data_IF_832303857414
#
_entry.id   IF_832303857414
#
_cell.length_a   1.000
_cell.length_b   1.000
_cell.length_c   1.000
_cell.angle_alpha   90.00
_cell.angle_beta   90.00
_cell.angle_gamma   90.00
#
_symmetry.space_group_name_H-M   'P 1'
#
loop_
_entity.id
_entity.type
_entity.pdbx_description
1 polymer ?
#
# COMPACT_ATOMS: atom_id res chain seq x y z
N UNK A 1 -90.01 -16.81 -33.17
CA UNK A 1 -89.04 -15.71 -32.67
C UNK A 1 -88.32 -16.40 -31.30
N UNK A 2 -87.25 -15.96 -31.63
CA UNK A 2 -85.71 -16.19 -30.51
C UNK A 2 -85.86 -17.68 -30.43
N UNK A 3 -84.55 -18.09 -31.34
CA UNK A 3 -82.80 -17.64 -30.94
C UNK A 3 -82.46 -18.44 -29.53
N UNK A 4 -81.75 -19.64 -29.33
CA UNK A 4 -80.68 -19.86 -30.26
C UNK A 4 -79.65 -19.50 -29.04
N UNK A 5 -78.50 -20.60 -28.26
CA UNK A 5 -77.18 -20.24 -27.85
C UNK A 5 -76.73 -21.67 -27.44
N UNK A 6 -75.98 -22.93 -28.31
CA UNK A 6 -75.29 -22.98 -28.81
C UNK A 6 -73.98 -22.93 -27.82
N UNK A 7 -73.69 -24.09 -27.31
CA UNK A 7 -72.33 -24.89 -27.68
C UNK A 7 -71.32 -24.38 -28.60
N UNK A 8 -70.51 -24.12 -27.68
CA UNK A 8 -69.41 -23.95 -28.19
C UNK A 8 -68.35 -24.89 -27.17
N UNK A 9 -68.00 -25.38 -26.90
CA UNK A 9 -66.33 -26.24 -26.67
C UNK A 9 -65.82 -25.01 -27.35
N UNK A 10 -64.83 -24.17 -27.16
CA UNK A 10 -63.07 -24.01 -27.38
C UNK A 10 -62.60 -22.54 -26.66
N UNK A 11 -61.87 -22.65 -26.22
CA UNK A 11 -61.35 -21.82 -25.49
C UNK A 11 -61.82 -21.76 -24.07
N UNK A 12 -60.80 -22.87 -23.43
CA UNK A 12 -60.16 -22.51 -22.62
C UNK A 12 -58.71 -23.80 -22.47
N UNK A 13 -58.10 -23.97 -23.90
CA UNK A 13 -56.73 -23.44 -23.87
C UNK A 13 -55.83 -22.43 -23.76
N UNK A 14 -55.31 -22.48 -22.57
CA UNK A 14 -54.66 -20.99 -22.21
C UNK A 14 -54.81 -20.92 -20.83
N UNK A 15 -54.10 -21.51 -19.57
CA UNK A 15 -53.42 -21.03 -19.02
C UNK A 15 -53.22 -21.47 -18.14
N UNK A 16 -51.85 -22.81 -18.24
CA UNK A 16 -51.23 -24.02 -17.08
C UNK A 16 -50.61 -22.98 -16.97
N UNK A 17 -51.31 -22.51 -15.37
CA UNK A 17 -50.33 -21.99 -13.84
C UNK A 17 -49.33 -23.19 -13.76
N UNK A 18 -48.56 -23.65 -14.43
CA UNK A 18 -47.20 -24.36 -13.74
C UNK A 18 -46.37 -23.95 -14.37
N UNK A 19 -45.00 -23.67 -13.91
CA UNK A 19 -43.76 -23.65 -14.34
C UNK A 19 -43.72 -22.30 -15.24
N UNK A 20 -43.04 -20.85 -14.75
CA UNK A 20 -41.30 -20.81 -14.37
C UNK A 20 -41.41 -19.63 -13.58
N UNK A 21 -41.18 -20.06 -12.65
CA UNK A 21 -40.68 -18.89 -11.44
C UNK A 21 -39.36 -19.32 -12.16
N UNK A 22 -38.72 -17.57 -13.11
CA UNK A 22 -37.69 -17.49 -12.99
C UNK A 22 -36.79 -16.71 -11.73
N UNK A 23 -36.24 -17.68 -11.36
CA UNK A 23 -35.22 -17.36 -10.34
C UNK A 23 -34.13 -16.16 -11.18
N UNK A 24 -34.13 -15.22 -11.19
CA UNK A 24 -33.21 -14.43 -11.48
C UNK A 24 -31.93 -14.48 -10.71
N UNK A 25 -31.32 -15.44 -10.60
CA UNK A 25 -30.09 -15.02 -9.75
C UNK A 25 -29.55 -14.20 -10.18
N UNK A 26 -29.39 -13.43 -9.00
CA UNK A 26 -28.57 -12.05 -9.04
C UNK A 26 -27.18 -13.02 -8.67
N UNK A 27 -26.16 -13.16 -9.68
CA UNK A 27 -25.22 -13.51 -9.72
C UNK A 27 -24.23 -12.04 -9.78
N UNK A 28 -24.55 -12.02 -8.73
CA UNK A 28 -23.29 -11.12 -7.69
C UNK A 28 -22.22 -11.25 -7.80
N UNK A 29 -21.43 -10.85 -9.19
CA UNK A 29 -19.73 -10.63 -9.50
C UNK A 29 -19.23 -9.79 -8.62
N UNK A 30 -19.01 -10.74 -7.35
CA UNK A 30 -17.57 -9.80 -6.57
C UNK A 30 -16.46 -9.40 -7.13
N UNK A 31 -16.62 -8.30 -7.29
CA UNK A 31 -15.15 -7.74 -7.80
C UNK A 31 -14.25 -7.80 -6.46
N UNK A 32 -12.84 -9.07 -7.11
CA UNK A 32 -11.80 -9.20 -6.29
C UNK A 32 -11.32 -8.13 -5.83
N UNK A 33 -11.70 -7.93 -4.49
CA UNK A 33 -10.22 -6.56 -3.58
C UNK A 33 -9.02 -7.11 -3.26
N UNK A 34 -8.27 -6.45 -3.58
CA UNK A 34 -6.57 -6.65 -3.82
C UNK A 34 -6.19 -5.66 -2.46
N UNK A 35 -6.30 -6.38 -1.42
CA UNK A 35 -5.68 -5.48 -0.06
C UNK A 35 -4.00 -5.35 0.12
N UNK A 36 -3.64 -4.51 -1.06
CA UNK A 36 -2.25 -4.25 -0.94
C UNK A 36 -2.22 -3.78 0.45
N UNK A 37 -1.26 -4.49 1.85
CA UNK A 37 -0.71 -3.86 2.55
C UNK A 37 0.11 -3.33 2.37
N UNK A 38 0.03 -2.23 2.59
CA UNK A 38 1.53 -0.88 3.16
C UNK A 38 2.54 -1.19 3.95
N UNK A 39 3.58 -1.23 3.87
CA UNK A 39 4.79 -1.76 4.35
C UNK A 39 4.82 -0.67 5.56
N UNK A 40 5.12 -0.89 6.75
CA UNK A 40 5.31 -0.09 7.83
C UNK A 40 6.45 0.83 7.98
N UNK A 41 6.55 1.84 8.49
CA UNK A 41 7.56 3.19 8.28
C UNK A 41 8.37 2.55 9.22
N UNK A 42 8.71 1.86 10.47
CA UNK A 42 9.17 1.33 11.01
C UNK A 42 8.93 0.25 11.61
N UNK A 43 9.69 -0.42 11.39
CA UNK A 43 9.98 -2.16 11.81
C UNK A 43 11.58 -2.34 12.92
N UNK A 44 11.05 -3.32 14.15
CA UNK A 44 11.61 -3.35 15.01
C UNK A 44 11.57 -4.64 14.82
N UNK A 45 13.42 -5.08 14.55
CA UNK A 45 13.73 -6.23 14.84
C UNK A 45 14.43 -7.06 15.68
N UNK A 46 14.84 -7.90 16.33
CA UNK A 46 15.58 -8.32 17.46
C UNK A 46 17.02 -7.58 17.62
N UNK A 47 17.85 -7.44 16.41
CA UNK A 47 19.06 -7.01 16.36
C UNK A 47 19.31 -5.52 15.27
N UNK A 48 18.05 -4.69 15.33
CA UNK A 48 18.05 -3.52 14.34
C UNK A 48 16.37 -2.83 14.20
N UNK A 49 16.81 -1.56 14.08
CA UNK A 49 15.59 -1.03 13.78
C UNK A 49 15.64 -0.89 11.70
N UNK A 50 14.61 -1.26 11.14
CA UNK A 50 14.56 -0.82 9.81
C UNK A 50 13.50 0.59 9.74
N UNK A 51 13.91 1.44 9.29
CA UNK A 51 13.13 2.63 8.41
C UNK A 51 12.77 2.50 7.35
N UNK A 52 11.72 2.34 6.77
CA UNK A 52 11.52 2.46 5.36
C UNK A 52 10.86 3.59 4.82
N UNK A 53 12.42 4.13 3.92
CA UNK A 53 12.06 5.55 3.67
C UNK A 53 10.98 5.89 2.47
N UNK A 54 10.88 4.61 1.79
CA UNK A 54 9.35 4.89 0.98
C UNK A 54 8.09 5.01 1.24
N UNK A 55 8.05 5.26 2.58
CA UNK A 55 6.50 5.14 3.01
C UNK A 55 6.60 6.35 3.86
N UNK A 56 8.10 6.89 4.28
CA UNK A 56 7.81 8.43 5.11
C UNK A 56 7.65 9.29 4.58
N UNK A 57 6.24 10.03 4.58
CA UNK A 57 5.77 11.28 3.45
C UNK A 57 6.60 12.64 4.30
N UNK A 58 7.12 12.24 5.20
CA UNK A 58 8.13 13.76 5.23
C UNK A 58 9.61 13.74 4.50
N UNK A 59 10.01 12.82 3.97
CA UNK A 59 11.41 12.59 3.35
C UNK A 59 10.97 12.27 1.74
N UNK A 60 9.47 12.28 1.03
CA UNK A 60 9.33 12.43 0.11
C UNK A 60 9.88 13.77 -0.68
N UNK A 61 10.63 13.53 -1.47
CA UNK A 61 11.42 14.69 -1.62
C UNK A 61 12.49 15.49 -1.87
N UNK A 62 13.08 14.81 -0.69
CA UNK A 62 14.21 15.30 -0.03
C UNK A 62 15.51 14.69 -0.54
N UNK A 63 16.49 14.58 0.20
CA UNK A 63 17.86 13.82 0.26
C UNK A 63 18.05 13.19 1.07
N UNK A 64 19.32 12.01 0.90
CA UNK A 64 19.43 10.72 1.92
C UNK A 64 19.52 11.73 3.43
N UNK A 65 20.27 12.82 3.54
CA UNK A 65 20.32 13.66 4.69
C UNK A 65 18.85 13.46 5.58
N UNK A 66 18.08 14.63 5.26
CA UNK A 66 16.72 14.22 5.14
C UNK A 66 15.63 13.36 5.74
N UNK A 67 16.05 12.37 4.97
CA UNK A 67 15.74 10.80 5.23
C UNK A 67 16.62 10.33 6.85
N UNK A 68 17.81 10.69 7.39
CA UNK A 68 18.25 10.39 8.10
C UNK A 68 17.77 11.12 8.85
N UNK A 69 17.77 12.89 9.11
CA UNK A 69 17.13 13.82 10.34
C UNK A 69 15.43 12.89 10.67
N UNK A 70 14.83 12.34 9.67
CA UNK A 70 13.40 11.87 10.06
C UNK A 70 13.40 10.13 10.76
N UNK A 71 14.63 9.64 11.04
CA UNK A 71 14.63 8.21 11.29
C UNK A 71 14.97 8.36 13.05
N UNK A 72 14.30 7.45 13.50
CA UNK A 72 14.11 7.62 14.91
C UNK A 72 15.45 7.03 15.15
N UNK A 73 16.02 7.83 16.71
CA UNK A 73 17.71 7.31 17.43
C UNK A 73 18.29 8.45 16.51
N UNK A 74 18.31 8.61 15.17
CA UNK A 74 19.29 9.19 14.38
C UNK A 74 19.84 11.16 14.84
N UNK A 75 20.30 11.38 15.05
CA UNK A 75 20.89 12.68 15.44
C UNK A 75 21.89 13.35 14.52
N UNK A 76 21.48 14.68 14.10
CA UNK A 76 22.35 15.38 13.36
C UNK A 76 22.99 16.49 14.04
N UNK A 77 24.34 16.56 14.36
CA UNK A 77 24.85 17.54 15.40
C UNK A 77 25.83 18.12 14.40
N UNK A 78 25.96 19.65 14.27
CA UNK A 78 26.61 20.51 13.34
C UNK A 78 27.25 19.40 12.05
N UNK A 79 28.38 18.85 11.88
CA UNK A 79 28.55 18.58 10.61
C UNK A 79 28.86 16.86 10.79
N UNK A 80 28.22 16.11 12.26
CA UNK A 80 28.26 14.93 12.74
C UNK A 80 26.86 14.22 12.66
N UNK A 81 27.11 13.31 12.55
CA UNK A 81 25.69 12.33 12.26
C UNK A 81 26.21 11.23 13.44
N UNK A 82 25.27 11.10 14.58
CA UNK A 82 25.25 10.82 15.62
C UNK A 82 24.47 9.79 16.02
N UNK A 83 24.51 8.41 16.50
CA UNK A 83 23.03 7.87 17.52
C UNK A 83 22.90 8.20 18.63
N UNK A 84 21.76 8.38 19.55
CA UNK A 84 21.84 8.64 20.39
C UNK A 84 21.94 7.32 21.26
N UNK A 85 22.78 7.30 22.64
CA UNK A 85 23.36 6.53 23.44
C UNK A 85 24.76 6.11 22.80
N UNK A 86 25.08 6.37 21.76
CA UNK A 86 26.50 5.59 21.48
C UNK A 86 27.43 6.85 20.23
N UNK A 87 28.59 7.10 21.14
CA UNK A 87 29.78 8.03 20.77
C UNK A 87 30.35 8.03 19.44
N UNK A 88 30.46 6.20 18.79
CA UNK A 88 30.91 6.20 17.58
C UNK A 88 29.87 5.50 16.64
N UNK A 89 29.87 6.04 15.73
CA UNK A 89 28.87 5.48 14.35
C UNK A 89 29.49 5.14 12.77
N UNK A 90 29.70 4.29 12.35
CA UNK A 90 29.93 4.02 11.12
C UNK A 90 28.72 3.82 10.20
N UNK A 91 29.00 4.37 9.26
CA UNK A 91 27.92 4.16 8.46
C UNK A 91 28.14 3.48 7.23
N UNK A 92 27.26 3.07 6.30
CA UNK A 92 27.36 1.94 5.31
C UNK A 92 26.40 1.83 4.44
N UNK A 93 26.73 2.04 3.05
CA UNK A 93 26.09 2.29 2.09
C UNK A 93 26.50 0.87 1.07
N UNK A 94 25.23 0.62 0.54
CA UNK A 94 25.49 -0.68 0.02
C UNK A 94 26.11 -1.59 0.29
N UNK A 95 25.79 -2.37 1.56
CA UNK A 95 26.95 -2.88 2.70
C UNK A 95 28.72 -2.66 2.61
N UNK A 96 28.81 -1.15 1.93
CA UNK A 96 29.89 -0.99 2.08
C UNK A 96 30.50 0.22 2.97
N UNK A 97 31.14 -0.22 4.01
CA UNK A 97 31.97 0.72 4.88
C UNK A 97 32.07 2.34 4.63
N UNK A 98 31.91 3.33 4.75
CA UNK A 98 31.99 4.79 4.16
C UNK A 98 33.04 5.31 4.90
N UNK A 99 34.25 5.75 4.30
CA UNK A 99 35.42 6.37 5.17
C UNK A 99 35.20 7.73 5.16
N UNK A 100 34.31 8.34 4.65
CA UNK A 100 33.55 9.28 5.01
C UNK A 100 33.09 10.12 6.19
N UNK A 101 33.56 10.90 6.55
CA UNK A 101 33.30 11.68 7.98
C UNK A 101 32.73 13.42 7.35
N UNK A 102 31.86 13.51 8.95
CA UNK A 102 31.95 15.09 8.68
C UNK A 102 31.12 15.57 7.78
N UNK A 103 31.53 16.66 7.26
CA UNK A 103 30.75 17.49 5.93
C UNK A 103 30.83 16.82 5.24
N UNK A 104 32.15 15.94 4.54
CA UNK A 104 32.12 15.48 3.35
C UNK A 104 30.86 14.02 3.49
N UNK A 105 30.79 13.22 4.16
CA UNK A 105 29.88 12.81 4.16
C UNK A 105 28.33 13.23 4.29
N UNK A 106 28.28 14.16 4.65
CA UNK A 106 27.08 14.97 4.60
C UNK A 106 26.13 15.91 3.22
N UNK A 107 27.39 15.66 2.40
CA UNK A 107 27.53 16.45 1.03
C UNK A 107 26.71 14.78 0.22
N UNK A 108 27.86 14.12 0.32
CA UNK A 108 27.69 13.03 -0.55
C UNK A 108 25.95 12.53 -0.04
N UNK A 109 25.71 12.45 1.54
CA UNK A 109 24.16 11.91 1.63
C UNK A 109 23.12 13.25 0.70
N UNK A 110 23.66 14.34 0.76
CA UNK A 110 22.50 15.39 -0.30
C UNK A 110 23.01 15.22 -1.57
N UNK A 111 23.76 15.20 -1.92
CA UNK A 111 23.84 14.04 -3.51
C UNK A 111 23.11 13.28 -3.64
N UNK A 112 21.90 12.40 -2.97
CA UNK A 112 21.32 10.63 -3.04
C UNK A 112 19.76 11.85 -2.85
N UNK A 113 19.11 11.41 -4.05
CA UNK A 113 17.72 11.88 -3.69
C UNK A 113 17.09 10.63 -2.80
N UNK A 114 16.47 10.82 -1.96
CA UNK A 114 15.56 10.12 -1.02
C UNK A 114 14.56 9.10 -1.81
N UNK A 115 14.32 9.18 -3.23
CA UNK A 115 13.45 8.41 -3.82
C UNK A 115 14.31 7.39 -4.41
N UNK A 116 15.80 7.65 -4.54
CA UNK A 116 17.08 6.02 -4.91
C UNK A 116 17.26 5.56 -3.94
N UNK A 117 16.49 5.85 -2.55
CA UNK A 117 16.78 4.17 -1.62
C UNK A 117 15.55 3.69 -1.28
N UNK A 118 15.85 2.36 -2.09
CA UNK A 118 14.98 1.36 -1.95
C UNK A 118 15.04 0.83 -0.71
N UNK A 119 14.15 0.77 0.15
CA UNK A 119 13.86 -0.38 1.25
C UNK A 119 12.86 -0.63 2.44
#
# INVERSE_FOLDING_TARGET
MKRLIIITSFICFGMANAQQQKQDSIEKEIQAVELKAQKKLVERKVDRLIFNVENAVSVVGGDALDALKATPSVRIQGNNIQLVGKSSVRVMINDKITQLSGEALQDYLKSIPSANILK
#
